data_IF_240825470093
#
_entry.id   IF_240825470093
#
_cell.length_a   1.000
_cell.length_b   1.000
_cell.length_c   1.000
_cell.angle_alpha   90.00
_cell.angle_beta   90.00
_cell.angle_gamma   90.00
#
_symmetry.space_group_name_H-M   'P 1'
#
loop_
_entity.id
_entity.type
_entity.pdbx_description
1 polymer ?
#
# COMPACT_ATOMS: atom_id res chain seq x y z
N UNK A 1 2.05 9.71 20.53
CA UNK A 1 1.16 9.05 19.39
C UNK A 1 1.19 10.37 18.02
N UNK A 2 1.20 9.68 16.93
CA UNK A 2 1.63 10.46 16.11
C UNK A 2 0.17 10.64 15.12
N UNK A 3 -0.89 10.68 15.94
CA UNK A 3 -2.22 11.53 15.77
C UNK A 3 -2.69 11.12 13.93
N UNK A 4 -3.38 11.46 13.81
CA UNK A 4 -4.25 11.31 12.57
C UNK A 4 -3.79 11.26 11.38
N UNK A 5 -2.73 12.06 11.39
CA UNK A 5 -2.26 11.84 10.24
C UNK A 5 -1.01 10.52 10.01
N UNK A 6 -0.60 10.22 11.33
CA UNK A 6 0.24 8.64 11.44
C UNK A 6 -1.02 7.72 10.63
N UNK A 7 -1.60 7.73 11.34
CA UNK A 7 -3.11 6.62 10.75
C UNK A 7 -3.63 6.68 9.61
N UNK A 8 -3.32 7.98 8.85
CA UNK A 8 -3.57 8.24 7.35
C UNK A 8 -2.46 7.14 6.32
N UNK A 9 -0.97 7.61 6.89
CA UNK A 9 -0.20 7.23 6.68
C UNK A 9 -0.35 5.44 6.26
N UNK A 10 -0.04 5.34 7.56
CA UNK A 10 -0.47 3.58 7.26
C UNK A 10 -1.39 2.87 6.63
N UNK A 11 -2.48 4.01 6.93
CA UNK A 11 -4.03 3.13 5.85
C UNK A 11 -3.40 3.69 4.03
N UNK A 12 -2.95 4.50 3.47
CA UNK A 12 -2.43 5.00 2.35
C UNK A 12 -1.77 3.75 1.81
N UNK A 13 -0.70 3.43 2.67
CA UNK A 13 0.01 2.42 2.00
C UNK A 13 -0.67 0.62 2.23
N UNK A 14 -1.37 0.09 3.31
CA UNK A 14 -2.50 -0.87 3.16
C UNK A 14 -3.32 -0.92 2.26
N UNK A 15 -4.13 0.39 1.99
CA UNK A 15 -4.85 0.31 0.93
C UNK A 15 -3.91 0.39 -0.71
N UNK A 16 -3.20 0.66 -0.87
CA UNK A 16 -2.11 0.41 -1.92
C UNK A 16 -1.68 -1.27 -1.89
N UNK A 17 -1.09 -1.48 -1.40
CA UNK A 17 -0.66 -3.24 -0.95
C UNK A 17 -1.99 -3.61 -1.46
N UNK A 18 -3.63 -3.57 -0.39
CA UNK A 18 -4.34 -4.40 -0.64
C UNK A 18 -5.17 -4.64 -1.98
N UNK A 19 -5.01 -2.89 -2.51
CA UNK A 19 -5.88 -2.93 -3.65
C UNK A 19 -5.07 -3.45 -4.63
N UNK A 20 -3.90 -3.49 -5.10
CA UNK A 20 -2.58 -3.78 -5.88
C UNK A 20 -2.74 -5.67 -5.68
N UNK A 21 -2.78 -6.12 -5.05
CA UNK A 21 -2.84 -7.19 -4.57
C UNK A 21 -4.22 -8.34 -4.89
N UNK A 22 -5.39 -7.41 -4.47
CA UNK A 22 -6.76 -7.65 -5.40
C UNK A 22 -6.69 -7.68 -7.12
N UNK A 23 -6.41 -6.35 -7.76
CA UNK A 23 -6.01 -6.24 -8.76
C UNK A 23 -5.05 -7.58 -9.46
N UNK A 24 -4.07 -7.88 -8.76
CA UNK A 24 -3.92 -8.73 -9.64
C UNK A 24 -4.00 -10.32 -9.36
N UNK A 25 -4.45 -11.03 -7.84
CA UNK A 25 -4.75 -12.23 -7.72
C UNK A 25 -6.06 -12.65 -7.99
N UNK A 26 -7.55 -11.33 -7.96
CA UNK A 26 -8.45 -11.41 -8.15
C UNK A 26 -9.10 -11.25 -9.28
N UNK A 27 -8.92 -10.04 -10.11
CA UNK A 27 -8.74 -9.38 -10.91
C UNK A 27 -8.09 -9.39 -12.62
N UNK A 28 -7.13 -10.06 -12.05
CA UNK A 28 -6.30 -10.90 -13.16
C UNK A 28 -5.40 -9.61 -13.92
N UNK A 29 -5.50 -8.50 -13.35
CA UNK A 29 -4.25 -7.18 -13.53
C UNK A 29 -2.85 -7.81 -13.70
N UNK A 30 -2.07 -6.77 -14.47
CA UNK A 30 -0.76 -7.17 -14.44
C UNK A 30 -0.07 -6.17 -13.64
N UNK A 31 0.89 -6.61 -12.89
CA UNK A 31 1.46 -5.63 -12.25
C UNK A 31 2.93 -4.89 -13.11
N UNK A 32 2.84 -3.80 -12.71
CA UNK A 32 3.42 -3.12 -13.76
C UNK A 32 5.08 -2.55 -12.93
N UNK A 33 4.72 -2.35 -12.13
CA UNK A 33 6.00 -1.67 -11.40
C UNK A 33 7.27 -2.83 -10.83
N UNK A 34 8.61 -2.96 -11.62
CA UNK A 34 9.21 -4.01 -11.53
C UNK A 34 9.61 -3.91 -9.53
N UNK A 35 9.80 -3.41 -8.93
CA UNK A 35 9.93 -3.98 -7.66
C UNK A 35 8.94 -4.74 -6.74
N UNK A 36 7.23 -4.32 -7.18
CA UNK A 36 6.29 -4.92 -6.47
C UNK A 36 6.14 -6.04 -7.16
N UNK A 37 6.45 -6.38 -8.74
CA UNK A 37 6.37 -7.18 -9.58
C UNK A 37 7.47 -8.46 -8.86
N UNK A 38 8.81 -8.22 -8.38
CA UNK A 38 9.57 -9.03 -8.49
C UNK A 38 9.21 -9.44 -6.98
N UNK A 39 8.62 -8.28 -5.80
CA UNK A 39 8.34 -9.34 -4.36
C UNK A 39 6.72 -10.76 -4.67
N UNK A 40 6.09 -10.01 -5.78
CA UNK A 40 4.99 -10.78 -6.36
C UNK A 40 5.47 -12.14 -6.97
N UNK A 41 6.54 -12.21 -7.94
CA UNK A 41 7.14 -13.43 -8.32
C UNK A 41 7.64 -14.08 -7.17
N UNK A 42 8.55 -13.74 -6.40
CA UNK A 42 9.08 -14.23 -5.22
C UNK A 42 8.07 -14.71 -4.08
N UNK A 43 7.19 -14.25 -4.07
CA UNK A 43 5.59 -14.83 -2.99
C UNK A 43 4.99 -15.80 -3.51
N UNK A 44 4.96 -15.54 -5.37
CA UNK A 44 4.27 -16.90 -5.88
C UNK A 44 5.13 -18.18 -6.20
N UNK A 45 6.74 -18.22 -5.46
CA UNK A 45 7.23 -19.65 -5.36
C UNK A 45 7.04 -20.00 -4.07
N UNK A 46 6.62 -19.34 -3.64
CA UNK A 46 6.76 -19.74 -2.16
C UNK A 46 5.36 -20.97 -1.72
N UNK A 47 5.56 -21.87 -0.71
CA UNK A 47 4.11 -22.78 -0.55
C UNK A 47 2.86 -22.21 -0.40
N UNK A 48 2.84 -21.01 -0.14
CA UNK A 48 1.70 -19.96 0.63
C UNK A 48 0.84 -19.63 -0.89
N UNK A 49 1.15 -19.84 -2.19
CA UNK A 49 0.76 -19.47 -2.82
C UNK A 49 -0.80 -19.61 -3.44
N UNK A 50 -0.69 -21.05 -3.08
CA UNK A 50 -2.20 -21.45 -3.50
C UNK A 50 -3.29 -21.05 -2.20
N UNK A 51 -2.86 -20.75 -1.13
CA UNK A 51 -3.96 -20.20 0.22
C UNK A 51 -3.90 -18.79 -0.06
N UNK A 52 -2.55 -17.86 0.11
CA UNK A 52 -2.71 -16.27 -0.14
C UNK A 52 -2.32 -15.59 -1.37
N UNK A 53 -2.76 -16.33 -2.78
CA UNK A 53 -1.70 -15.38 -3.69
C UNK A 53 -0.67 -15.33 -3.88
N UNK A 54 -0.33 -14.38 -4.43
CA UNK A 54 0.63 -13.81 -4.98
C UNK A 54 1.00 -12.01 -4.23
N UNK A 55 -0.17 -11.81 -4.35
CA UNK A 55 0.24 -10.67 -3.51
C UNK A 55 0.42 -10.21 -2.16
N UNK A 56 0.12 -11.21 -1.44
CA UNK A 56 0.28 -11.32 -0.28
C UNK A 56 1.48 -10.35 0.63
N UNK A 57 2.44 -10.99 0.39
CA UNK A 57 3.82 -10.33 0.43
C UNK A 57 4.19 -8.82 0.02
N UNK A 58 3.60 -8.25 -0.81
CA UNK A 58 3.68 -7.10 -1.10
C UNK A 58 2.69 -5.97 -0.25
N UNK A 59 1.65 -6.76 0.61
CA UNK A 59 0.91 -6.32 1.62
C UNK A 59 1.34 -5.99 2.43
N UNK A 60 2.38 -7.21 3.33
CA UNK A 60 2.70 -6.99 4.26
C UNK A 60 3.78 -5.74 3.64
N UNK A 61 4.89 -5.86 3.27
CA UNK A 61 6.01 -4.37 2.92
C UNK A 61 5.29 -3.50 2.72
N UNK A 62 4.00 -3.36 1.98
CA UNK A 62 3.50 -2.17 2.15
C UNK A 62 3.04 -1.68 3.62
N UNK A 63 2.73 -2.45 4.19
CA UNK A 63 1.97 -2.02 5.85
C UNK A 63 3.52 -2.17 6.99
N UNK A 64 4.81 -2.74 6.44
CA UNK A 64 5.77 -2.63 7.08
C UNK A 64 6.61 -1.40 6.88
N UNK A 65 6.06 -1.07 5.50
CA UNK A 65 7.08 0.12 5.08
C UNK A 65 6.42 2.01 6.10
N UNK A 66 4.86 1.36 5.68
CA UNK A 66 3.98 2.78 6.01
C UNK A 66 4.08 2.62 7.40
N UNK A 67 4.15 1.73 8.58
CA UNK A 67 4.19 1.58 9.78
C UNK A 67 6.31 1.85 10.42
N UNK A 68 6.64 1.33 9.34
CA UNK A 68 7.93 1.85 9.84
C UNK A 68 8.34 3.06 9.89
N UNK A 69 7.77 3.59 8.66
CA UNK A 69 8.14 5.19 7.94
C UNK A 69 7.21 6.26 9.36
N UNK A 70 6.18 5.80 9.87
CA UNK A 70 5.68 6.29 10.57
C UNK A 70 6.58 6.45 12.25
N UNK A 71 7.06 4.95 12.44
CA UNK A 71 7.47 4.89 13.44
C UNK A 71 9.11 5.92 13.89
N UNK A 72 9.47 6.15 12.70
CA UNK A 72 10.57 6.67 12.27
C UNK A 72 10.49 8.34 12.05
N UNK A 73 9.76 9.28 12.15
CA UNK A 73 8.90 9.94 12.14
C UNK A 73 8.46 10.27 13.63
N UNK A 74 8.12 9.52 14.51
CA UNK A 74 7.33 9.48 15.22
C UNK A 74 7.89 10.75 16.29
N UNK A 75 9.43 10.56 16.88
CA UNK A 75 9.95 11.97 17.36
C UNK A 75 9.81 13.08 16.76
N UNK A 76 10.01 13.03 15.35
CA UNK A 76 9.91 14.23 15.07
C UNK A 76 8.46 15.01 14.81
N UNK A 77 7.58 14.67 14.84
CA UNK A 77 6.37 14.68 14.99
C UNK A 77 5.74 14.86 16.29
N UNK A 78 6.38 15.22 17.48
CA UNK A 78 6.43 15.01 18.43
C UNK A 78 7.28 16.50 19.06
N UNK A 79 8.28 16.58 18.32
CA UNK A 79 9.35 17.78 18.73
C UNK A 79 8.68 19.17 17.68
N UNK A 80 8.29 18.70 16.63
CA UNK A 80 7.68 19.70 15.10
C UNK A 80 6.53 19.20 15.03
N UNK A 81 5.51 19.28 15.09
CA UNK A 81 4.38 18.78 14.94
C UNK A 81 3.96 19.59 13.73
N UNK A 82 3.97 20.46 12.72
CA UNK A 82 3.58 21.06 11.72
C UNK A 82 4.66 20.40 10.40
N UNK A 83 6.04 20.53 11.17
CA UNK A 83 6.56 19.58 9.93
C UNK A 83 6.15 18.40 9.80
N UNK A 84 6.64 17.50 11.16
CA UNK A 84 6.33 16.20 11.32
C UNK A 84 5.18 15.60 10.41
N UNK A 85 3.85 16.76 10.77
CA UNK A 85 2.36 15.96 9.86
C UNK A 85 2.92 16.24 8.06
N UNK A 86 3.56 17.36 7.86
CA UNK A 86 3.58 17.52 6.58
C UNK A 86 4.59 16.51 5.95
N UNK A 87 5.17 15.92 6.22
CA UNK A 87 5.89 14.72 6.11
C UNK A 87 5.32 13.62 5.95
N UNK A 88 4.23 13.56 6.88
CA UNK A 88 3.64 12.25 7.29
C UNK A 88 2.57 12.41 5.85
N UNK A 89 1.93 13.39 6.07
CA UNK A 89 0.89 13.51 4.67
C UNK A 89 1.49 13.32 3.07
N UNK A 90 2.93 13.42 2.98
CA UNK A 90 3.19 13.55 1.85
C UNK A 90 4.02 12.01 1.55
N UNK A 91 4.00 11.12 2.64
CA UNK A 91 4.08 9.21 2.93
C UNK A 91 2.91 8.66 2.47
N UNK A 92 1.86 9.87 3.04
CA UNK A 92 0.12 9.35 2.76
C UNK A 92 0.05 9.61 1.45
N UNK A 93 0.40 10.46 0.64
CA UNK A 93 0.40 10.89 -0.91
C UNK A 93 0.85 9.36 -1.70
N UNK A 94 1.90 9.29 -1.09
CA UNK A 94 2.95 7.79 -1.90
C UNK A 94 2.16 6.39 -1.36
N UNK A 95 1.71 6.09 -0.60
CA UNK A 95 0.82 5.33 -0.44
C UNK A 95 -0.78 5.56 -1.55
N UNK A 96 -1.33 6.72 -0.96
CA UNK A 96 -2.69 6.81 -1.78
C UNK A 96 -2.34 6.90 -2.97
N UNK A 97 -1.40 7.17 -3.89
CA UNK A 97 -1.21 7.19 -5.53
C UNK A 97 -1.74 6.07 -5.85
N UNK A 98 -0.64 5.33 -6.02
CA UNK A 98 -0.86 3.93 -6.43
C UNK A 98 -2.43 3.23 -5.84
N UNK A 99 -2.87 3.13 -4.93
CA UNK A 99 -3.99 2.51 -4.15
C UNK A 99 -5.37 3.15 -4.78
N UNK A 100 -5.49 4.60 -4.90
CA UNK A 100 -6.60 5.49 -5.65
C UNK A 100 -6.45 5.06 -7.07
N UNK A 101 -5.19 4.90 -7.82
CA UNK A 101 -5.15 4.58 -9.17
C UNK A 101 -5.60 3.34 -9.40
N UNK A 102 -5.18 2.05 -8.68
CA UNK A 102 -5.90 1.08 -8.79
C UNK A 102 -7.21 0.70 -8.59
N UNK A 103 -8.20 1.67 -7.74
CA UNK A 103 -9.64 1.64 -7.44
C UNK A 103 -10.46 2.16 -8.39
N UNK A 104 -9.63 3.67 -9.24
CA UNK A 104 -10.16 4.00 -10.11
C UNK A 104 -10.37 3.20 -11.27
N UNK A 105 -9.19 2.53 -11.81
CA UNK A 105 -8.70 0.97 -12.45
C UNK A 105 -9.95 0.09 -13.31
N UNK A 106 -10.14 0.24 -11.52
CA UNK A 106 -10.78 -1.16 -10.81
C UNK A 106 -13.23 -0.76 -11.35
N UNK A 107 -12.89 0.54 -11.26
CA UNK A 107 -14.37 1.11 -11.33
C UNK A 107 -14.57 1.26 -12.63
N UNK A 108 -13.23 1.58 -13.57
CA UNK A 108 -13.31 2.33 -14.49
C UNK A 108 -13.27 1.27 -15.76
N UNK A 109 -12.72 -0.13 -15.18
CA UNK A 109 -12.51 -1.41 -16.28
C UNK A 109 -13.71 -2.05 -16.05
N UNK A 110 -14.68 -2.28 -15.07
CA UNK A 110 -16.01 -2.54 -14.95
C UNK A 110 -16.97 -2.19 -15.84
N UNK A 111 -17.47 -3.05 -16.67
CA UNK A 111 -18.82 -2.22 -17.51
C UNK A 111 -20.00 -2.86 -17.24
N UNK A 112 -20.08 -3.30 -15.69
CA UNK A 112 -21.35 -3.90 -15.55
C UNK A 112 -21.34 -3.50 -13.60
N UNK A 113 -21.23 -1.82 -13.65
CA UNK A 113 -21.68 -1.66 -12.15
C UNK A 113 -22.79 -2.39 -11.47
N UNK A 114 -23.20 -3.09 -10.67
CA UNK A 114 -23.82 -3.54 -9.42
C UNK A 114 -24.95 -4.47 -10.51
#
# INVERSE_FOLDING_TARGET
AVGAAGALAVFAHVLDGTSTAVGVDVLGFGEQTPLSAAIMHFAGSLPTEPVLGVGWLFVLVKTALGAGVVLLLAEYVREDPAEGNLLLAVVAAVGLGPGAHNILLFVAANPAGF
#
